data_IF_435418053946
#
_entry.id   IF_435418053946
#
_cell.length_a   1.000
_cell.length_b   1.000
_cell.length_c   1.000
_cell.angle_alpha   90.00
_cell.angle_beta   90.00
_cell.angle_gamma   90.00
#
_symmetry.space_group_name_H-M   'P 1'
#
loop_
_entity.id
_entity.type
_entity.pdbx_description
1 polymer ?
#
# COMPACT_ATOMS: atom_id res chain seq x y z
N UNK A 1 24.72 -10.54 -22.08
CA UNK A 1 25.22 -11.38 -20.87
C UNK A 1 24.78 -11.74 -19.54
N UNK A 2 24.36 -12.30 -19.10
CA UNK A 2 24.10 -12.53 -17.63
C UNK A 2 25.50 -12.79 -17.16
N UNK A 3 26.06 -11.93 -15.68
CA UNK A 3 27.15 -12.25 -15.07
C UNK A 3 26.64 -13.87 -14.35
N UNK A 4 27.78 -13.80 -14.67
CA UNK A 4 28.07 -15.49 -13.73
C UNK A 4 27.48 -15.63 -12.15
N UNK A 5 26.74 -16.01 -12.24
CA UNK A 5 26.31 -15.79 -10.74
C UNK A 5 24.52 -15.53 -10.52
N UNK A 6 24.29 -14.87 -11.53
CA UNK A 6 22.96 -14.00 -11.32
C UNK A 6 22.08 -14.78 -10.90
N UNK A 7 20.17 -15.03 -10.83
CA UNK A 7 19.36 -15.38 -10.76
C UNK A 7 19.26 -15.08 -12.47
N UNK A 8 18.64 -15.88 -12.83
CA UNK A 8 17.22 -15.87 -14.56
C UNK A 8 16.55 -14.88 -13.76
N UNK A 9 15.86 -14.26 -14.83
CA UNK A 9 14.62 -13.31 -14.78
C UNK A 9 13.83 -13.58 -14.79
N UNK A 10 12.75 -13.55 -13.41
CA UNK A 10 11.40 -14.12 -13.14
C UNK A 10 10.33 -13.32 -13.63
N UNK A 11 9.21 -13.30 -14.06
CA UNK A 11 7.99 -12.66 -14.04
C UNK A 11 7.65 -12.06 -12.60
N UNK A 12 7.53 -10.63 -12.33
CA UNK A 12 7.05 -10.59 -11.29
C UNK A 12 5.45 -10.62 -11.25
N UNK A 13 5.11 -11.29 -10.15
CA UNK A 13 3.14 -11.18 -10.05
C UNK A 13 2.82 -10.25 -9.16
N UNK A 14 1.78 -9.62 -9.44
CA UNK A 14 1.28 -9.04 -8.57
C UNK A 14 0.75 -9.15 -7.11
N UNK A 15 0.70 -8.11 -6.02
CA UNK A 15 0.42 -8.70 -5.05
C UNK A 15 -0.75 -8.48 -4.45
N UNK A 16 -1.45 -9.66 -3.46
CA UNK A 16 -2.42 -10.12 -3.16
C UNK A 16 -2.41 -8.58 -1.91
N UNK A 17 -3.19 -7.81 -2.49
CA UNK A 17 -3.69 -6.77 -1.17
C UNK A 17 -4.33 -7.32 0.29
N UNK A 18 -5.02 -7.95 0.20
CA UNK A 18 -5.56 -8.55 1.71
C UNK A 18 -4.94 -9.13 2.14
N UNK A 19 -3.60 -9.97 2.20
CA UNK A 19 -2.56 -9.71 3.37
C UNK A 19 -2.05 -8.46 4.19
N UNK A 20 -2.00 -7.78 3.27
CA UNK A 20 -1.76 -6.56 4.53
C UNK A 20 0.08 -5.96 4.00
N UNK A 21 0.39 -6.83 3.35
CA UNK A 21 1.87 -6.78 3.10
C UNK A 21 2.45 -6.08 1.55
N UNK A 22 3.07 -4.94 2.08
CA UNK A 22 2.61 -3.96 0.16
C UNK A 22 4.42 -3.64 0.66
N UNK A 23 5.22 -3.36 -1.07
CA UNK A 23 5.93 -2.98 -1.10
C UNK A 23 6.17 -1.76 -0.17
N UNK A 24 7.29 -1.31 0.38
CA UNK A 24 7.67 -0.07 0.92
C UNK A 24 6.90 0.55 2.24
N UNK A 25 5.80 -0.45 2.80
CA UNK A 25 5.06 -0.10 3.76
C UNK A 25 3.24 -0.06 3.87
N UNK A 26 2.20 -0.40 4.56
CA UNK A 26 1.29 -1.01 4.46
C UNK A 26 0.50 1.33 4.70
N UNK A 27 1.16 2.08 4.87
CA UNK A 27 0.89 3.79 5.29
C UNK A 27 0.44 3.82 4.04
N UNK A 28 -0.76 4.78 4.20
CA UNK A 28 -1.35 5.49 3.09
C UNK A 28 -0.20 6.37 2.20
N UNK A 29 1.03 7.08 2.81
CA UNK A 29 2.31 7.56 2.34
C UNK A 29 2.96 6.80 1.28
N UNK A 30 3.27 5.52 1.39
CA UNK A 30 3.71 4.35 1.04
C UNK A 30 3.20 3.77 0.27
N UNK A 31 1.90 4.08 -0.06
CA UNK A 31 1.06 3.64 -0.75
C UNK A 31 1.19 4.65 -2.15
N UNK A 32 1.05 5.66 -1.71
CA UNK A 32 0.95 6.75 -2.70
C UNK A 32 2.25 7.09 -3.46
N UNK A 33 3.22 6.97 -3.05
CA UNK A 33 4.38 6.58 -3.20
C UNK A 33 4.85 5.52 -4.65
N UNK A 34 4.06 4.12 -4.13
CA UNK A 34 3.93 3.32 -5.32
C UNK A 34 3.26 3.58 -6.40
N UNK A 35 2.20 3.82 -5.72
CA UNK A 35 0.94 4.25 -7.15
C UNK A 35 0.82 5.34 -8.57
N UNK A 36 2.23 6.07 -7.60
CA UNK A 36 2.90 7.46 -8.09
C UNK A 36 4.03 7.46 -8.93
N UNK A 37 4.93 6.73 -8.25
CA UNK A 37 6.05 6.04 -9.05
C UNK A 37 6.25 4.93 -9.76
N UNK A 38 5.02 4.18 -9.11
CA UNK A 38 5.87 2.42 -9.94
C UNK A 38 7.01 2.01 -9.08
N UNK A 39 6.95 0.96 -9.50
CA UNK A 39 8.09 -0.14 -8.99
C UNK A 39 9.16 -0.35 -9.98
N UNK A 40 10.08 -0.15 -9.85
CA UNK A 40 11.52 -0.46 -10.46
C UNK A 40 12.22 -1.72 -10.79
N UNK A 41 12.24 -2.58 -11.71
CA UNK A 41 12.28 -3.68 -11.90
C UNK A 41 10.96 -4.79 -11.58
N UNK A 42 9.77 -4.19 -11.92
CA UNK A 42 8.64 -5.22 -12.10
C UNK A 42 7.81 -4.34 -13.15
N UNK A 43 6.63 -4.57 -12.98
CA UNK A 43 5.94 -4.73 -14.66
C UNK A 43 4.75 -3.60 -13.72
N UNK A 44 5.05 -2.95 -12.64
CA UNK A 44 3.95 -2.09 -12.29
C UNK A 44 4.24 -0.40 -12.68
N UNK A 45 3.85 0.31 -13.47
CA UNK A 45 4.15 1.69 -14.21
C UNK A 45 3.54 2.54 -12.79
N UNK A 46 4.28 3.49 -12.84
CA UNK A 46 3.64 4.88 -12.46
C UNK A 46 2.24 4.82 -13.17
N UNK A 47 1.71 5.61 -11.94
CA UNK A 47 -0.07 6.36 -12.86
C UNK A 47 0.34 7.50 -13.51
N UNK A 48 -0.33 7.77 -14.90
CA UNK A 48 -0.61 8.39 -14.90
C UNK A 48 -1.67 9.82 -15.39
N UNK A 49 -1.41 11.39 -14.20
CA UNK A 49 -2.85 11.55 -14.46
C UNK A 49 -3.54 11.88 -16.30
N UNK A 50 -4.63 12.31 -16.03
CA UNK A 50 -5.58 12.73 -16.83
C UNK A 50 -6.76 13.77 -16.42
N UNK A 51 -6.46 14.82 -16.65
CA UNK A 51 -6.71 15.92 -16.38
C UNK A 51 -8.91 15.48 -16.84
N UNK A 52 -9.95 15.31 -15.78
CA UNK A 52 -10.97 15.17 -15.84
C UNK A 52 -11.64 13.24 -16.07
N UNK A 53 -10.43 12.98 -15.68
CA UNK A 53 -10.67 11.43 -15.73
C UNK A 53 -9.90 10.67 -14.96
N UNK A 54 -8.67 11.05 -14.77
CA UNK A 54 -8.25 10.31 -12.98
C UNK A 54 -7.19 11.58 -12.68
N UNK A 55 -7.21 12.14 -11.90
CA UNK A 55 -6.82 12.81 -10.81
C UNK A 55 -5.72 12.56 -9.45
N UNK A 56 -5.68 13.60 -8.85
CA UNK A 56 -4.78 12.79 -7.61
C UNK A 56 -5.73 12.54 -6.26
N UNK A 57 -6.73 13.26 -6.45
CA UNK A 57 -7.99 12.82 -5.50
C UNK A 57 -8.30 11.40 -5.55
N UNK A 58 -8.10 11.03 -6.81
CA UNK A 58 -8.58 9.05 -7.33
C UNK A 58 -7.47 8.23 -6.41
N UNK A 59 -6.38 9.05 -6.71
CA UNK A 59 -5.51 7.92 -6.15
C UNK A 59 -5.63 8.51 -4.31
N UNK A 60 -5.90 8.93 -3.78
CA UNK A 60 -6.43 8.62 -2.47
C UNK A 60 -7.59 8.38 -2.39
N UNK A 61 -8.59 7.98 -2.74
CA UNK A 61 -9.23 7.62 -3.30
C UNK A 61 -9.57 5.97 -3.52
N UNK A 62 -8.46 5.39 -4.88
CA UNK A 62 -7.93 4.34 -4.92
C UNK A 62 -7.00 3.37 -3.44
N UNK A 63 -6.67 4.26 -2.80
CA UNK A 63 -5.55 3.98 -1.17
C UNK A 63 -6.55 3.55 -0.15
N UNK A 64 -7.64 4.27 -0.38
CA UNK A 64 -8.83 3.89 0.77
C UNK A 64 -9.14 2.89 0.30
N UNK A 65 -9.34 2.15 -0.73
CA UNK A 65 -10.34 1.20 -1.54
C UNK A 65 -9.15 -0.01 -1.17
N UNK A 66 -7.87 -0.07 -1.61
CA UNK A 66 -6.91 -1.11 -1.03
C UNK A 66 -6.73 -1.32 0.34
N UNK A 67 -6.82 -0.30 0.91
CA UNK A 67 -6.61 -0.43 2.52
C UNK A 67 -8.19 -1.43 3.23
N UNK A 68 -9.49 -0.90 2.41
CA UNK A 68 -10.40 -1.70 2.80
C UNK A 68 -10.37 -3.06 2.42
N UNK A 69 -9.42 -3.43 1.79
CA UNK A 69 -9.64 -4.95 1.27
C UNK A 69 -8.47 -5.96 1.97
N UNK A 70 -8.33 -5.46 2.81
CA UNK A 70 -7.26 -6.13 3.86
C UNK A 70 -8.50 -7.07 4.67
N UNK A 71 -7.78 -8.38 4.78
CA UNK A 71 -8.68 -9.18 5.55
C UNK A 71 -8.24 -8.30 7.20
N UNK A 72 -9.59 -8.30 7.87
CA UNK A 72 -9.51 -7.84 9.24
C UNK A 72 -9.08 -8.91 9.65
N UNK A 73 -7.40 -8.72 10.29
CA UNK A 73 -6.53 -9.35 11.55
C UNK A 73 -7.50 -8.68 12.68
N UNK A 74 -8.16 -9.23 13.11
CA UNK A 74 -8.86 -8.86 14.12
C UNK A 74 -7.27 -8.66 15.43
N UNK A 75 -7.36 -7.48 15.33
CA UNK A 75 -6.59 -7.36 17.07
C UNK A 75 -6.10 -5.79 16.94
N UNK A 76 -6.67 -4.34 17.40
CA UNK A 76 -6.27 -3.45 18.04
C UNK A 76 -7.00 -2.24 17.94
N UNK A 77 -8.84 -2.40 19.10
CA UNK A 77 -9.38 -1.44 19.83
C UNK A 77 -8.33 -1.54 21.35
N UNK A 78 -7.26 -0.56 20.80
CA UNK A 78 -6.38 0.02 22.10
C UNK A 78 -7.67 0.44 22.98
N UNK A 79 -7.97 -0.16 24.14
CA UNK A 79 -9.02 0.57 25.14
C UNK A 79 -8.06 1.95 25.05
N UNK A 80 -8.45 2.98 25.04
CA UNK A 80 -8.05 4.18 25.60
C UNK A 80 -8.88 4.41 26.94
N UNK A 81 -8.56 3.24 28.14
CA UNK A 81 -9.23 3.64 29.10
C UNK A 81 -8.45 4.86 29.76
N UNK A 82 -9.26 6.11 29.55
CA UNK A 82 -8.66 7.50 30.05
C UNK A 82 -9.68 7.95 31.16
N UNK A 83 -9.92 6.77 32.48
CA UNK A 83 -10.30 7.58 33.59
C UNK A 83 -9.48 8.48 34.57
N UNK A 84 -10.06 9.40 34.40
CA UNK A 84 -10.13 11.13 34.96
C UNK A 84 -9.86 10.92 36.84
N UNK A 85 -9.85 11.65 37.44
CA UNK A 85 -9.68 11.66 38.77
C UNK A 85 -10.75 11.72 39.31
N UNK A 86 -10.94 11.00 40.84
CA UNK A 86 -11.61 11.23 41.92
C UNK A 86 -12.92 12.12 41.86
N UNK A 87 -14.08 11.30 42.80
CA UNK A 87 -14.96 12.06 43.95
C UNK A 87 -14.94 11.07 44.91
N UNK A 88 -14.69 11.27 46.31
CA UNK A 88 -14.72 10.50 47.56
C UNK A 88 -13.86 11.96 48.46
#
# INVERSE_FOLDING_TARGET
>A
MLARGALPPVNAKPRNFALGAFHGGAKASDLYMRITQGIEGSPMPAVTFVDGQFEEDDVWHLINFIRSLQEASEESSSETEAETPQQT
#
